data_IF_192502417096
#
_entry.id   IF_192502417096
#
_cell.length_a   1.000
_cell.length_b   1.000
_cell.length_c   1.000
_cell.angle_alpha   90.00
_cell.angle_beta   90.00
_cell.angle_gamma   90.00
#
_symmetry.space_group_name_H-M   'P 1'
#
loop_
_entity.id
_entity.type
_entity.pdbx_description
1 polymer ?
#
# COMPACT_ATOMS: atom_id res chain seq x y z
N UNK A 1 13.23 19.81 7.54
CA UNK A 1 12.78 19.58 9.43
C UNK A 1 12.48 18.10 9.53
N UNK A 2 12.94 17.04 9.72
CA UNK A 2 11.52 15.60 9.64
C UNK A 2 10.41 15.86 10.57
N UNK A 3 9.40 15.66 9.58
CA UNK A 3 7.63 15.73 10.01
C UNK A 3 7.74 14.94 11.28
N UNK A 4 6.59 15.92 12.15
CA UNK A 4 6.44 14.89 13.38
C UNK A 4 5.88 14.18 13.66
N UNK A 5 5.27 12.79 14.27
CA UNK A 5 4.88 11.84 14.16
C UNK A 5 2.73 12.40 13.73
N UNK A 6 2.35 13.18 14.18
CA UNK A 6 1.00 13.39 14.04
C UNK A 6 1.56 14.01 12.44
N UNK A 7 2.28 15.20 12.13
CA UNK A 7 1.96 15.53 10.52
C UNK A 7 2.30 13.83 9.40
N UNK A 8 3.06 13.18 10.13
CA UNK A 8 2.90 11.82 9.23
C UNK A 8 1.54 11.23 9.39
N UNK A 9 0.92 11.01 10.32
CA UNK A 9 -0.41 10.35 10.89
C UNK A 9 -1.03 10.84 9.77
N UNK A 10 -1.47 12.25 9.98
CA UNK A 10 -2.33 12.80 9.25
C UNK A 10 -2.04 12.38 7.41
N UNK A 11 -0.86 13.21 7.08
CA UNK A 11 -0.38 12.59 6.05
C UNK A 11 -0.74 11.35 5.32
N UNK A 12 -0.34 10.26 6.05
CA UNK A 12 -0.64 9.08 5.55
C UNK A 12 -2.09 8.54 5.58
N UNK A 13 -2.71 9.46 6.55
CA UNK A 13 -4.58 9.10 6.43
C UNK A 13 -5.19 9.50 5.39
N UNK A 14 -4.49 10.90 4.94
CA UNK A 14 -4.97 11.54 3.30
C UNK A 14 -4.73 10.32 2.26
N UNK A 15 -3.69 9.80 2.20
CA UNK A 15 -3.03 8.92 1.09
C UNK A 15 -4.33 7.56 1.25
N UNK A 16 -3.70 7.04 2.58
CA UNK A 16 -4.94 5.95 2.59
C UNK A 16 -6.27 6.17 2.11
N UNK A 17 -6.96 7.14 2.33
CA UNK A 17 -8.21 7.66 1.54
C UNK A 17 -7.82 7.53 0.51
N UNK A 18 -6.79 8.23 -0.44
CA UNK A 18 -6.93 8.32 -1.47
C UNK A 18 -7.10 7.11 -2.36
N UNK A 19 -6.68 6.24 -1.91
CA UNK A 19 -5.78 5.26 -2.78
C UNK A 19 -7.70 4.19 -2.37
N UNK A 20 -7.91 4.05 -1.35
CA UNK A 20 -9.38 3.92 -0.84
C UNK A 20 -10.26 4.28 -1.78
N UNK A 21 -10.66 5.60 -2.58
CA UNK A 21 -10.88 6.21 -3.72
C UNK A 21 -10.83 5.63 -4.86
N UNK A 22 -9.56 5.16 -5.08
CA UNK A 22 -9.22 4.50 -6.47
C UNK A 22 -9.51 3.03 -6.27
N UNK A 23 -9.22 2.49 -5.53
CA UNK A 23 -9.75 1.50 -5.18
C UNK A 23 -11.10 1.14 -5.26
N UNK A 24 -12.25 2.14 -4.73
CA UNK A 24 -13.59 2.19 -4.91
C UNK A 24 -13.99 2.23 -6.66
N UNK A 25 -13.20 3.26 -7.09
CA UNK A 25 -13.69 3.32 -8.80
C UNK A 25 -13.37 2.27 -9.74
N UNK A 26 -12.38 1.36 -9.21
CA UNK A 26 -12.31 -0.46 -9.77
C UNK A 26 -13.49 -1.10 -9.04
N UNK A 27 -13.05 -0.61 -8.06
CA UNK A 27 -14.85 -1.68 -7.03
C UNK A 27 -15.96 -1.71 -8.15
N UNK A 28 -16.63 -0.57 -8.36
CA UNK A 28 -17.57 0.12 -8.61
C UNK A 28 -17.40 -0.61 -10.50
N UNK A 29 -16.62 -1.03 -11.05
CA UNK A 29 -16.22 -1.40 -12.31
C UNK A 29 -16.27 -2.71 -12.63
N UNK A 30 -15.64 -3.25 -13.74
CA UNK A 30 -15.41 -4.45 -13.70
C UNK A 30 -13.89 -4.97 -13.35
N UNK A 31 -13.79 -6.31 -12.32
CA UNK A 31 -13.10 -6.43 -11.59
C UNK A 31 -11.51 -7.19 -12.75
N UNK A 32 -10.99 -6.92 -13.13
CA UNK A 32 -9.83 -7.50 -13.57
C UNK A 32 -9.00 -8.44 -12.59
N UNK A 33 -8.76 -9.76 -12.26
CA UNK A 33 -8.23 -10.38 -11.66
C UNK A 33 -6.71 -11.47 -12.75
N UNK A 34 -5.48 -11.48 -11.80
CA UNK A 34 -4.31 -11.97 -11.94
C UNK A 34 -4.15 -12.45 -10.94
N UNK A 35 -3.24 -13.57 -10.81
CA UNK A 35 -2.29 -14.72 -10.54
C UNK A 35 -0.50 -14.23 -10.25
N UNK A 36 -0.79 -14.11 -8.80
CA UNK A 36 0.77 -13.80 -8.72
C UNK A 36 1.79 -15.18 -8.53
N UNK A 37 2.84 -15.16 -8.36
CA UNK A 37 3.90 -16.50 -8.71
C UNK A 37 3.37 -17.10 -7.97
N UNK A 38 3.13 -17.29 -6.44
CA UNK A 38 2.67 -18.14 -5.20
C UNK A 38 1.11 -18.43 -5.27
N UNK A 39 0.37 -18.00 -6.81
CA UNK A 39 -1.04 -18.28 -6.76
C UNK A 39 -1.83 -17.89 -5.97
N UNK A 40 -1.26 -16.53 -5.16
CA UNK A 40 -2.56 -15.16 -4.82
C UNK A 40 -3.16 -14.75 -6.20
N UNK A 41 -4.57 -13.82 -5.38
CA UNK A 41 -4.84 -12.95 -6.90
C UNK A 41 -4.13 -11.92 -6.02
N UNK A 42 -4.05 -11.15 -7.24
CA UNK A 42 -4.15 -9.86 -7.45
C UNK A 42 -4.99 -8.69 -8.49
N UNK A 43 -5.52 -8.08 -8.28
CA UNK A 43 -6.60 -6.92 -9.25
C UNK A 43 -5.84 -5.84 -9.14
N UNK A 44 -5.68 -5.29 -10.52
CA UNK A 44 -5.77 -3.55 -11.15
C UNK A 44 -5.97 -2.88 -9.77
N UNK A 45 -6.70 -2.99 -9.29
CA UNK A 45 -6.94 -2.05 -7.63
C UNK A 45 -5.49 -1.99 -7.02
N UNK A 46 -5.00 -3.39 -6.46
CA UNK A 46 -4.35 -3.51 -5.73
C UNK A 46 -2.75 -2.56 -6.46
N UNK A 47 -2.52 -2.87 -7.90
CA UNK A 47 -1.71 -2.34 -8.23
C UNK A 47 -1.78 -0.85 -8.72
N UNK A 48 -2.90 -0.13 -9.05
CA UNK A 48 -3.64 1.11 -9.08
C UNK A 48 -3.46 2.02 -7.98
N UNK A 49 -3.58 1.16 -6.25
CA UNK A 49 -3.26 1.98 -5.22
C UNK A 49 -1.75 1.83 -4.54
N UNK A 50 -1.22 1.08 -4.98
CA UNK A 50 0.36 1.25 -5.19
C UNK A 50 0.93 1.73 -6.10
N UNK A 51 0.86 2.06 -6.78
CA UNK A 51 1.22 3.11 -8.05
C UNK A 51 0.83 4.75 -7.58
N UNK A 52 -0.25 4.74 -6.50
CA UNK A 52 -0.21 5.74 -6.02
C UNK A 52 0.39 6.37 -4.97
N UNK A 53 0.41 5.08 -3.56
CA UNK A 53 0.87 4.93 -2.57
C UNK A 53 2.22 5.22 -2.53
N UNK A 54 2.87 4.60 -3.33
CA UNK A 54 4.39 4.33 -3.05
C UNK A 54 5.24 6.40 -3.80
N UNK A 55 5.01 6.53 -4.70
CA UNK A 55 5.40 8.47 -4.63
C UNK A 55 4.83 9.17 -4.02
N UNK A 56 3.51 8.86 -3.17
CA UNK A 56 3.72 9.58 -2.22
C UNK A 56 4.04 9.45 -0.99
N UNK A 57 4.29 8.58 -0.74
CA UNK A 57 5.54 8.53 0.32
C UNK A 57 6.55 8.50 0.43
N UNK A 58 6.92 8.44 -0.89
CA UNK A 58 8.56 9.07 -1.18
C UNK A 58 8.69 10.57 -1.31
N UNK A 59 7.70 11.80 -2.04
CA UNK A 59 7.52 12.47 -1.45
C UNK A 59 7.51 13.61 -0.48
N UNK A 60 6.53 12.69 0.99
CA UNK A 60 6.12 12.73 2.04
C UNK A 60 8.08 12.60 2.74
N UNK A 61 8.12 11.50 2.54
CA UNK A 61 9.79 10.82 3.54
C UNK A 61 10.46 10.55 2.23
N UNK A 62 11.62 10.85 1.63
CA UNK A 62 11.95 10.48 1.07
C UNK A 62 13.90 9.67 1.00
N UNK A 63 14.13 9.69 2.13
CA UNK A 63 14.70 8.94 2.78
C UNK A 63 14.36 7.73 3.73
N UNK A 64 13.21 7.45 3.54
CA UNK A 64 12.60 6.41 4.81
C UNK A 64 12.28 4.96 3.29
N UNK A 65 12.78 3.95 3.57
CA UNK A 65 12.35 2.85 2.67
C UNK A 65 11.13 2.22 2.26
N UNK A 66 10.60 1.69 1.63
CA UNK A 66 8.90 1.34 1.76
C UNK A 66 9.27 0.13 0.97
N UNK A 67 8.60 -0.75 1.88
CA UNK A 67 8.28 -1.64 1.53
C UNK A 67 7.07 -2.30 1.31
N UNK A 68 6.41 -2.55 0.14
CA UNK A 68 5.08 -2.76 -0.69
C UNK A 68 4.91 -3.97 -1.00
N UNK A 69 3.87 -4.54 -0.93
CA UNK A 69 3.61 -5.92 -0.83
C UNK A 69 3.97 -6.54 -2.85
N UNK A 70 3.15 -5.31 -3.44
CA UNK A 70 3.70 -6.03 -5.18
C UNK A 70 4.92 -5.33 -5.16
N UNK A 71 5.29 -4.63 -4.90
CA UNK A 71 6.59 -4.43 -5.38
C UNK A 71 7.68 -5.51 -4.85
N UNK A 72 7.50 -5.90 -3.66
CA UNK A 72 8.57 -7.18 -2.69
C UNK A 72 7.71 -8.49 -3.93
N UNK A 73 6.62 -8.86 -3.89
CA UNK A 73 6.36 -9.71 -4.88
C UNK A 73 7.31 -10.11 -6.45
N UNK A 74 7.25 -8.54 -7.00
CA UNK A 74 8.33 -9.18 -8.00
C UNK A 74 9.62 -8.38 -7.65
N UNK A 75 10.06 -8.95 -6.23
CA UNK A 75 11.55 -8.86 -6.29
C UNK A 75 12.15 -7.75 -5.49
N UNK A 76 11.40 -6.38 -6.14
CA UNK A 76 11.96 -5.21 -4.91
C UNK A 76 12.08 -5.06 -3.71
N UNK A 77 12.90 -5.28 -3.20
CA UNK A 77 13.11 -5.44 -1.72
C UNK A 77 14.13 -4.42 -1.52
N UNK A 78 13.48 -3.39 -0.63
CA UNK A 78 14.94 -2.10 -0.04
C UNK A 78 15.52 -2.54 1.59
N UNK A 79 16.85 -1.98 0.93
CA UNK A 79 17.28 -2.25 2.48
C UNK A 79 17.11 -1.91 3.66
N UNK A 80 16.53 -2.24 4.42
CA UNK A 80 15.67 -1.68 5.76
C UNK A 80 16.44 -1.97 7.51
N UNK A 81 17.54 -1.90 6.92
CA UNK A 81 18.77 -2.07 7.67
C UNK A 81 19.07 -0.72 8.47
N UNK A 82 18.36 0.12 8.37
CA UNK A 82 18.25 1.50 9.17
C UNK A 82 17.09 0.95 10.38
N UNK A 83 16.73 -0.12 10.44
CA UNK A 83 15.55 0.21 11.48
C UNK A 83 14.14 0.86 11.18
N UNK A 84 13.84 1.77 10.26
CA UNK A 84 12.82 2.53 9.77
C UNK A 84 12.30 2.44 8.46
N UNK A 85 11.45 2.06 7.65
CA UNK A 85 10.47 1.60 6.74
C UNK A 85 9.22 2.38 6.95
N UNK A 86 8.47 2.23 5.78
CA UNK A 86 7.31 2.15 5.19
C UNK A 86 7.18 0.70 5.27
N UNK A 87 5.91 -0.20 6.06
CA UNK A 87 5.38 -1.36 5.48
C UNK A 87 4.26 -0.94 5.14
N UNK A 88 3.97 -1.34 3.82
CA UNK A 88 1.99 -1.07 2.98
C UNK A 88 1.63 -2.32 1.97
N UNK A 89 0.41 -2.11 2.31
CA UNK A 89 -0.23 -3.42 1.55
C UNK A 89 -1.66 -2.36 1.16
N UNK A 90 -1.56 -2.50 -0.20
CA UNK A 90 -2.17 -1.21 -0.73
C UNK A 90 -4.08 -1.97 -0.54
N UNK A 91 -4.02 -2.83 -0.34
CA UNK A 91 -5.34 -3.80 -0.82
C UNK A 91 -5.20 -5.46 0.12
N UNK A 92 -5.13 -5.13 1.48
CA UNK A 92 -5.88 -6.35 2.10
C UNK A 92 -7.38 -6.33 2.19
N UNK A 93 -7.26 -8.03 1.96
CA UNK A 93 -8.50 -8.68 1.49
C UNK A 93 -8.78 -8.83 0.04
N UNK A 94 -7.57 -9.10 -0.96
CA UNK A 94 -7.98 -9.58 -2.49
C UNK A 94 -9.16 -10.21 -2.58
N UNK A 95 -9.16 -11.09 -1.94
CA UNK A 95 -10.60 -12.35 -2.16
C UNK A 95 -12.05 -11.80 -2.07
N UNK A 96 -11.63 -10.92 -0.76
CA UNK A 96 -13.12 -10.77 -0.25
C UNK A 96 -13.39 -9.14 -1.24
N UNK A 97 -12.38 -8.48 -1.77
CA UNK A 97 -12.58 -7.41 -2.94
C UNK A 97 -13.19 -8.39 -4.03
N UNK A 98 -12.59 -9.35 -4.57
CA UNK A 98 -12.67 -9.84 -5.58
C UNK A 98 -14.68 -10.49 -5.79
N UNK A 99 -14.75 -11.06 -4.09
CA UNK A 99 -16.16 -11.22 -3.60
C UNK A 99 -16.97 -10.81 -3.85
N UNK A 100 -16.77 -9.43 -3.39
CA UNK A 100 -17.54 -8.01 -3.23
C UNK A 100 -18.30 -7.88 -2.03
N UNK A 101 -17.62 -9.00 -1.23
CA UNK A 101 -18.05 -8.71 0.36
C UNK A 101 -18.17 -7.18 0.88
N UNK A 102 -17.12 -6.49 0.58
CA UNK A 102 -16.71 -5.19 1.12
C UNK A 102 -15.86 -5.28 2.68
N UNK A 103 -14.79 -6.38 2.66
CA UNK A 103 -14.56 -6.80 4.33
C UNK A 103 -12.64 -6.78 3.51
N UNK A 104 -12.06 -5.35 2.86
CA UNK A 104 -10.80 -5.31 2.53
C UNK A 104 -10.17 -3.63 2.89
N UNK A 105 -9.06 -3.67 3.33
CA UNK A 105 -8.39 -2.36 3.77
C UNK A 105 -7.21 -1.60 2.95
N UNK A 106 -6.93 -0.25 3.64
CA UNK A 106 -5.35 0.14 2.66
C UNK A 106 -4.86 0.02 4.05
N UNK A 107 -3.69 -0.46 4.19
CA UNK A 107 -2.51 -0.52 5.14
C UNK A 107 -1.33 -0.01 5.16
N UNK A 108 -0.93 1.36 5.52
CA UNK A 108 0.13 1.82 5.92
C UNK A 108 0.87 2.06 7.30
N UNK A 109 1.86 1.63 7.15
CA UNK A 109 2.53 1.58 8.58
C UNK A 109 4.05 2.09 8.48
N UNK A 110 4.36 2.98 10.23
CA UNK A 110 5.48 3.72 9.99
C UNK A 110 6.11 2.58 10.74
N UNK A 111 7.05 1.56 10.38
CA UNK A 111 7.70 0.69 11.12
C UNK A 111 9.12 1.41 12.08
N UNK A 112 9.39 1.49 13.13
CA UNK A 112 10.89 1.97 13.72
C UNK A 112 10.86 0.72 15.15
N UNK A 113 12.19 0.83 14.82
CA UNK A 113 13.08 -0.61 16.04
C UNK A 113 12.06 -1.54 16.00
N UNK A 114 11.41 -1.96 14.83
CA UNK A 114 10.61 -3.00 15.17
C UNK A 114 9.11 -3.01 15.67
N UNK A 115 8.66 -1.64 15.92
CA UNK A 115 7.61 -1.43 16.54
C UNK A 115 6.31 -0.60 15.64
#
# INVERSE_FOLDING_TARGET
>A
MEPSTTELLDAITDIARKAGDIIMEIYGGEIEVMTKADSSPVTLADQAAEDYIIPALVDLTPDIPIVAEEAASAGQIPDISGSRFWLVDPLDGTKEFISRNGEFTVNIALVEDGR
#
